data_IF_772190440084
#
_entry.id   IF_772190440084
#
_cell.length_a   1.000
_cell.length_b   1.000
_cell.length_c   1.000
_cell.angle_alpha   90.00
_cell.angle_beta   90.00
_cell.angle_gamma   90.00
#
_symmetry.space_group_name_H-M   'P 1'
#
loop_
_entity.id
_entity.type
_entity.pdbx_description
1 polymer ?
#
# COMPACT_ATOMS: atom_id res chain seq x y z
N UNK A 1 -48.21 -23.85 -3.68
CA UNK A 1 -48.01 -22.80 -4.35
C UNK A 1 -48.22 -22.87 -5.56
N UNK A 2 -49.29 -21.79 -6.28
CA UNK A 2 -49.69 -21.96 -8.03
C UNK A 2 -47.75 -21.44 -8.54
N UNK A 3 -47.89 -23.10 -8.99
CA UNK A 3 -46.25 -23.49 -9.99
C UNK A 3 -46.15 -22.24 -11.40
N UNK A 4 -46.13 -20.66 -10.90
CA UNK A 4 -46.16 -20.06 -12.14
C UNK A 4 -44.56 -19.83 -13.19
N UNK A 5 -44.49 -20.18 -14.10
CA UNK A 5 -43.07 -19.66 -14.40
C UNK A 5 -42.57 -18.55 -14.31
N UNK A 6 -43.35 -17.04 -13.46
CA UNK A 6 -42.71 -15.95 -12.90
C UNK A 6 -42.01 -16.23 -11.69
N UNK A 7 -42.92 -17.44 -10.50
CA UNK A 7 -42.12 -17.99 -9.48
C UNK A 7 -40.89 -18.72 -9.55
N UNK A 8 -40.58 -19.51 -10.73
CA UNK A 8 -39.44 -20.41 -11.10
C UNK A 8 -38.38 -19.32 -11.32
N UNK A 9 -38.73 -18.10 -12.42
CA UNK A 9 -37.92 -17.17 -12.72
C UNK A 9 -37.43 -16.43 -11.56
N UNK A 10 -37.95 -15.86 -10.38
CA UNK A 10 -37.84 -15.31 -8.86
C UNK A 10 -36.53 -16.24 -8.35
N UNK A 11 -36.80 -17.90 -8.25
CA UNK A 11 -36.10 -18.62 -7.35
C UNK A 11 -34.71 -18.72 -7.84
N UNK A 12 -35.15 -19.01 -9.85
CA UNK A 12 -33.47 -18.85 -10.41
C UNK A 12 -32.60 -17.43 -10.28
N UNK A 13 -33.51 -16.30 -10.38
CA UNK A 13 -32.45 -15.16 -10.35
C UNK A 13 -32.12 -15.07 -8.91
N UNK A 14 -32.73 -15.66 -8.12
CA UNK A 14 -32.38 -15.63 -6.10
C UNK A 14 -31.00 -16.53 -5.97
N UNK A 15 -30.85 -17.80 -6.69
CA UNK A 15 -29.81 -18.77 -6.58
C UNK A 15 -28.47 -18.00 -7.31
N UNK A 16 -28.86 -17.33 -8.31
CA UNK A 16 -27.85 -16.85 -9.01
C UNK A 16 -27.40 -15.55 -8.50
N UNK A 17 -28.06 -14.59 -7.90
CA UNK A 17 -27.42 -13.96 -6.76
C UNK A 17 -26.50 -14.37 -5.39
N UNK A 18 -27.51 -15.78 -5.24
CA UNK A 18 -26.45 -16.12 -3.99
C UNK A 18 -24.71 -17.09 -4.77
N UNK A 19 -25.26 -17.43 -5.64
CA UNK A 19 -23.77 -17.99 -6.45
C UNK A 19 -22.63 -16.95 -6.59
N UNK A 20 -23.42 -15.83 -6.72
CA UNK A 20 -22.50 -14.48 -6.80
C UNK A 20 -21.60 -13.96 -5.31
N UNK A 21 -22.56 -13.98 -4.71
CA UNK A 21 -22.60 -13.60 -3.01
C UNK A 21 -21.76 -14.50 -2.62
N UNK A 22 -21.79 -15.67 -2.62
CA UNK A 22 -20.92 -16.59 -2.06
C UNK A 22 -19.85 -16.98 -2.90
N UNK A 23 -19.92 -17.03 -4.47
CA UNK A 23 -18.38 -17.16 -4.98
C UNK A 23 -17.83 -15.75 -5.05
N UNK A 24 -17.51 -14.26 -4.81
CA UNK A 24 -17.49 -13.56 -4.10
C UNK A 24 -16.47 -13.76 -2.83
N UNK A 25 -17.22 -13.97 -1.60
CA UNK A 25 -16.76 -14.54 -0.57
C UNK A 25 -15.51 -15.32 -0.07
N UNK A 26 -16.13 -16.93 -1.59
CA UNK A 26 -15.14 -17.70 -1.07
C UNK A 26 -14.01 -18.03 -2.58
N UNK A 27 -14.05 -16.89 -3.10
CA UNK A 27 -13.29 -16.39 -4.31
C UNK A 27 -13.30 -17.65 -5.14
N UNK A 28 -14.28 -18.52 -5.28
CA UNK A 28 -14.87 -19.24 -6.57
C UNK A 28 -16.16 -19.37 -6.79
N UNK A 29 -16.72 -19.07 -7.67
CA UNK A 29 -18.33 -19.39 -8.28
C UNK A 29 -18.93 -20.45 -8.32
N UNK A 30 -17.75 -21.86 -8.60
CA UNK A 30 -17.99 -23.06 -8.32
C UNK A 30 -18.39 -23.33 -7.23
N UNK A 31 -17.83 -23.14 -5.71
CA UNK A 31 -18.43 -22.81 -4.70
C UNK A 31 -19.68 -22.09 -3.93
N UNK A 32 -19.62 -20.76 -4.33
CA UNK A 32 -21.49 -20.13 -4.78
C UNK A 32 -22.40 -21.06 -5.27
N UNK A 33 -22.25 -21.59 -6.41
CA UNK A 33 -23.20 -22.77 -6.84
C UNK A 33 -23.37 -23.84 -6.15
N UNK A 34 -22.36 -24.45 -5.64
CA UNK A 34 -22.75 -25.87 -4.30
C UNK A 34 -23.77 -25.22 -3.78
N UNK A 35 -23.08 -23.96 -2.71
CA UNK A 35 -24.16 -23.47 -1.74
C UNK A 35 -25.41 -22.99 -2.24
N UNK A 36 -25.45 -22.18 -3.17
CA UNK A 36 -26.42 -21.58 -3.24
C UNK A 36 -27.85 -23.19 -4.11
N UNK A 37 -27.03 -24.08 -4.26
CA UNK A 37 -27.38 -25.40 -4.58
C UNK A 37 -28.19 -26.25 -3.55
N UNK A 38 -27.74 -26.19 -2.57
CA UNK A 38 -27.65 -26.93 -1.14
C UNK A 38 -28.67 -25.90 0.02
N UNK A 39 -28.66 -24.50 -0.33
CA UNK A 39 -29.87 -23.87 0.59
C UNK A 39 -31.12 -23.73 -0.34
N UNK A 40 -31.03 -24.06 -1.93
CA UNK A 40 -32.29 -24.43 -2.35
C UNK A 40 -32.99 -25.62 -2.03
N UNK A 41 -32.07 -26.70 -1.95
CA UNK A 41 -32.47 -28.39 -1.36
C UNK A 41 -33.25 -27.81 -0.29
N UNK A 42 -32.44 -27.48 0.38
CA UNK A 42 -32.51 -27.69 1.85
C UNK A 42 -33.87 -26.56 2.01
N UNK A 43 -34.42 -25.18 1.72
CA UNK A 43 -35.82 -24.67 1.52
C UNK A 43 -36.68 -25.81 0.95
N UNK A 44 -36.44 -26.59 -0.04
CA UNK A 44 -37.70 -27.19 -0.53
C UNK A 44 -37.83 -28.46 -0.10
N UNK A 45 -37.01 -29.10 0.88
CA UNK A 45 -37.03 -29.94 1.76
C UNK A 45 -37.66 -29.55 3.26
N UNK A 46 -37.05 -28.56 3.47
CA UNK A 46 -38.10 -27.74 5.28
C UNK A 46 -39.34 -27.56 4.85
N UNK A 47 -39.67 -27.29 3.65
CA UNK A 47 -41.19 -26.48 3.17
C UNK A 47 -41.99 -28.26 3.04
N UNK A 48 -41.68 -29.22 2.69
CA UNK A 48 -42.25 -30.84 2.51
C UNK A 48 -42.21 -31.16 4.03
N UNK A 49 -41.21 -30.89 4.97
CA UNK A 49 -41.30 -31.76 7.02
C UNK A 49 -42.76 -30.89 6.87
N UNK A 50 -42.64 -29.96 6.59
CA UNK A 50 -43.66 -29.02 7.38
C UNK A 50 -45.20 -30.05 7.31
N UNK A 51 -45.39 -30.41 6.11
CA UNK A 51 -46.32 -31.12 6.06
C UNK A 51 -46.43 -32.68 6.27
N UNK A 52 -45.55 -32.94 7.02
CA UNK A 52 -45.59 -34.29 8.14
C UNK A 52 -45.97 -33.72 9.58
N UNK A 53 -46.40 -32.35 9.92
CA UNK A 53 -46.90 -32.14 11.29
C UNK A 53 -48.60 -32.72 12.07
N UNK A 54 -48.50 -34.01 12.09
CA UNK A 54 -49.97 -34.58 12.41
C UNK A 54 -49.62 -36.32 11.91
N UNK A 55 -48.46 -36.64 11.47
CA UNK A 55 -49.09 -38.39 10.87
C UNK A 55 -47.22 -39.25 11.58
N UNK A 56 -48.37 -40.11 12.63
CA UNK A 56 -46.90 -41.16 13.31
C UNK A 56 -45.86 -41.75 12.30
N UNK A 57 -45.56 -41.17 10.68
CA UNK A 57 -44.66 -41.87 10.02
C UNK A 57 -43.40 -41.08 10.79
N UNK A 58 -42.67 -41.94 11.24
CA UNK A 58 -41.35 -40.98 11.77
C UNK A 58 -40.49 -40.96 11.23
N UNK A 59 -39.06 -40.56 11.55
CA UNK A 59 -37.68 -40.66 10.69
C UNK A 59 -37.37 -41.23 8.74
N UNK A 60 -38.07 -42.00 8.83
CA UNK A 60 -38.45 -42.61 7.28
C UNK A 60 -38.69 -41.67 6.56
N UNK A 61 -39.73 -40.77 6.84
CA UNK A 61 -40.72 -40.08 5.94
C UNK A 61 -39.16 -38.98 5.44
N UNK A 62 -38.98 -38.49 6.80
CA UNK A 62 -37.59 -37.43 6.75
C UNK A 62 -36.67 -37.63 5.53
N UNK A 63 -36.00 -38.83 5.76
CA UNK A 63 -34.95 -39.59 4.83
C UNK A 63 -35.69 -39.48 3.42
N UNK A 64 -36.94 -39.58 3.10
CA UNK A 64 -37.58 -39.73 1.93
C UNK A 64 -37.61 -38.40 1.21
N UNK A 65 -37.99 -37.62 1.87
CA UNK A 65 -38.17 -35.86 1.68
C UNK A 65 -36.70 -35.48 1.60
N UNK A 66 -35.51 -35.79 1.52
CA UNK A 66 -33.97 -35.88 1.55
C UNK A 66 -33.99 -36.42 -0.13
N UNK A 67 -34.85 -37.35 -0.41
CA UNK A 67 -34.53 -37.78 -2.31
C UNK A 67 -35.67 -36.77 -3.13
N UNK A 68 -35.35 -35.41 -3.59
CA UNK A 68 -36.04 -34.82 -5.02
C UNK A 68 -36.47 -35.59 -5.96
N UNK A 69 -36.20 -36.90 -6.14
CA UNK A 69 -36.72 -37.72 -6.37
C UNK A 69 -37.53 -38.85 -6.43
N UNK A 70 -38.18 -38.73 -5.20
CA UNK A 70 -39.07 -39.22 -4.02
C UNK A 70 -40.25 -39.33 -4.66
N UNK A 71 -41.10 -40.25 -4.64
CA UNK A 71 -43.04 -40.04 -5.17
C UNK A 71 -43.59 -38.79 -4.44
N UNK A 72 -43.08 -38.71 -3.43
CA UNK A 72 -44.09 -37.67 -2.27
C UNK A 72 -43.25 -35.97 -2.93
N UNK A 73 -42.80 -35.89 -3.96
CA UNK A 73 -42.40 -34.53 -4.40
C UNK A 73 -43.08 -34.69 -6.42
N UNK A 74 -44.05 -33.51 -5.73
CA UNK A 74 -45.13 -33.31 -7.16
C UNK A 74 -44.28 -32.26 -8.04
N UNK A 75 -44.59 -32.48 -9.48
CA UNK A 75 -44.42 -31.96 -10.65
C UNK A 75 -43.83 -30.92 -10.39
N UNK A 76 -44.36 -29.33 -9.53
CA UNK A 76 -44.38 -28.21 -9.52
C UNK A 76 -43.04 -28.11 -8.29
N UNK A 77 -42.80 -28.94 -7.27
CA UNK A 77 -41.65 -29.08 -6.29
C UNK A 77 -40.85 -29.44 -6.85
N UNK A 78 -40.45 -30.40 -8.08
CA UNK A 78 -39.09 -30.67 -8.47
C UNK A 78 -38.81 -28.85 -9.50
N UNK A 79 -39.76 -28.71 -10.53
CA UNK A 79 -39.17 -27.55 -10.81
C UNK A 79 -39.21 -26.54 -10.27
N UNK A 80 -39.41 -25.99 -9.18
CA UNK A 80 -39.03 -24.52 -8.02
C UNK A 80 -37.93 -25.56 -7.66
N UNK A 81 -37.20 -26.61 -7.68
CA UNK A 81 -35.79 -26.98 -7.39
C UNK A 81 -34.87 -27.21 -8.49
N UNK A 82 -35.66 -27.84 -9.47
CA UNK A 82 -34.79 -27.73 -10.85
C UNK A 82 -34.38 -26.10 -11.60
N UNK A 83 -35.02 -25.53 -11.68
CA UNK A 83 -34.94 -24.11 -12.27
C UNK A 83 -34.06 -23.79 -11.60
N UNK A 84 -33.67 -23.18 -9.86
CA UNK A 84 -32.49 -22.59 -9.71
C UNK A 84 -31.67 -23.40 -9.73
N UNK A 85 -31.53 -24.64 -9.19
CA UNK A 85 -29.93 -25.50 -9.62
C UNK A 85 -29.79 -25.44 -11.44
N UNK A 86 -30.63 -25.62 -11.90
CA UNK A 86 -29.77 -25.49 -13.40
C UNK A 86 -29.63 -24.11 -13.69
N UNK A 87 -30.39 -23.09 -13.26
CA UNK A 87 -29.37 -22.03 -13.60
C UNK A 87 -27.91 -21.41 -12.88
N UNK A 88 -28.04 -21.91 -11.93
CA UNK A 88 -26.67 -21.51 -11.48
C UNK A 88 -25.77 -22.74 -12.18
N UNK A 89 -25.87 -23.92 -12.56
CA UNK A 89 -24.58 -24.59 -13.05
C UNK A 89 -24.83 -24.25 -14.50
N UNK A 90 -25.59 -23.67 -15.14
CA UNK A 90 -25.74 -23.36 -16.46
C UNK A 90 -25.05 -22.03 -16.30
N UNK A 91 -24.91 -21.05 -15.46
CA UNK A 91 -24.03 -19.69 -15.18
C UNK A 91 -22.50 -20.40 -14.79
N UNK A 92 -22.53 -21.31 -14.54
CA UNK A 92 -21.22 -22.03 -13.81
C UNK A 92 -20.21 -22.02 -15.23
N UNK A 93 -21.43 -23.22 -16.13
CA UNK A 93 -20.94 -23.27 -17.46
C UNK A 93 -20.85 -22.47 -19.06
N UNK A 94 -20.91 -21.23 -18.43
CA UNK A 94 -21.09 -20.19 -18.81
C UNK A 94 -19.86 -19.49 -18.63
N UNK A 95 -19.70 -19.24 -17.56
CA UNK A 95 -18.57 -18.31 -16.93
C UNK A 95 -17.31 -19.15 -18.25
N UNK A 96 -16.70 -18.42 -18.63
CA UNK A 96 -15.85 -18.24 -19.36
C UNK A 96 -14.59 -19.28 -17.98
N UNK A 97 -14.50 -20.44 -18.39
CA UNK A 97 -13.84 -21.63 -17.34
C UNK A 97 -12.77 -20.45 -17.06
N UNK A 98 -12.29 -20.40 -15.39
CA UNK A 98 -11.70 -19.34 -15.25
C UNK A 98 -10.43 -20.01 -15.50
N UNK A 99 -9.23 -19.51 -16.56
CA UNK A 99 -8.70 -20.35 -16.89
C UNK A 99 -7.72 -20.20 -15.95
N UNK A 100 -7.94 -21.75 -15.62
CA UNK A 100 -6.93 -21.89 -14.31
C UNK A 100 -5.54 -21.46 -14.49
N UNK A 101 -5.16 -20.51 -13.22
CA UNK A 101 -3.76 -19.52 -13.70
C UNK A 101 -2.51 -20.45 -13.76
N UNK A 102 -2.28 -20.85 -15.09
CA UNK A 102 -0.95 -22.13 -15.33
C UNK A 102 0.01 -21.53 -14.35
N UNK A 103 0.91 -22.07 -13.64
CA UNK A 103 1.75 -21.88 -12.96
C UNK A 103 3.01 -22.59 -13.95
N UNK A 104 4.09 -21.81 -14.55
CA UNK A 104 4.80 -22.11 -15.59
C UNK A 104 6.07 -21.92 -14.41
N UNK A 105 7.43 -22.69 -14.54
CA UNK A 105 8.85 -22.38 -13.56
C UNK A 105 9.81 -21.93 -15.39
N UNK A 106 10.14 -21.23 -14.72
CA UNK A 106 11.22 -20.62 -15.55
C UNK A 106 12.60 -20.08 -14.77
N UNK A 107 13.93 -20.76 -14.96
CA UNK A 107 14.96 -20.63 -14.60
C UNK A 107 15.99 -20.09 -15.19
N UNK A 108 15.80 -19.11 -16.12
CA UNK A 108 16.73 -18.06 -16.81
C UNK A 108 15.37 -17.38 -17.53
N UNK A 109 16.66 -15.92 -18.04
CA UNK A 109 15.98 -14.71 -18.32
C UNK A 109 15.36 -15.09 -19.96
N UNK A 110 16.40 -15.78 -20.65
CA UNK A 110 15.78 -16.70 -21.73
C UNK A 110 14.40 -17.47 -21.80
N UNK A 111 14.35 -18.17 -20.56
CA UNK A 111 13.34 -18.90 -20.45
C UNK A 111 11.85 -18.31 -19.94
N UNK A 112 12.31 -17.14 -19.46
CA UNK A 112 10.78 -15.90 -19.57
C UNK A 112 10.52 -15.66 -20.53
N UNK A 113 11.33 -14.86 -20.87
CA UNK A 113 11.23 -13.92 -22.53
C UNK A 113 10.83 -14.62 -23.76
N UNK A 114 10.82 -16.22 -23.57
CA UNK A 114 10.27 -17.02 -24.07
C UNK A 114 8.56 -17.32 -24.02
N UNK A 115 8.26 -17.34 -22.91
CA UNK A 115 7.01 -17.66 -22.23
C UNK A 115 6.44 -16.73 -21.95
N UNK A 116 7.06 -15.66 -21.84
CA UNK A 116 5.84 -14.00 -21.80
C UNK A 116 4.81 -14.31 -23.07
N UNK A 117 5.10 -14.03 -24.34
CA UNK A 117 4.11 -13.73 -25.13
C UNK A 117 3.02 -14.87 -25.12
N UNK A 118 3.26 -16.07 -24.62
CA UNK A 118 2.44 -17.59 -24.47
C UNK A 118 0.98 -16.92 -22.92
N UNK A 119 1.42 -16.17 -22.67
CA UNK A 119 1.24 -15.97 -20.75
C UNK A 119 -0.70 -15.18 -21.48
N UNK A 120 -1.61 -15.84 -20.43
CA UNK A 120 -2.72 -15.38 -20.20
C UNK A 120 -2.94 -14.55 -19.09
N UNK A 121 -3.56 -13.51 -19.08
CA UNK A 121 -4.25 -13.11 -17.50
C UNK A 121 -4.02 -14.01 -16.16
N UNK A 122 -3.59 -13.96 -15.34
CA UNK A 122 -3.32 -14.72 -14.19
C UNK A 122 -2.84 -15.67 -14.14
N UNK A 123 -2.09 -15.63 -15.00
CA UNK A 123 -0.93 -16.97 -15.13
C UNK A 123 0.01 -16.75 -14.38
N UNK A 124 0.98 -17.15 -13.88
CA UNK A 124 2.08 -17.10 -12.78
C UNK A 124 3.08 -17.99 -13.29
N UNK A 125 4.11 -17.11 -12.90
CA UNK A 125 5.63 -17.79 -13.58
C UNK A 125 6.50 -17.53 -11.72
N UNK A 126 6.69 -18.72 -11.83
CA UNK A 126 7.55 -18.97 -10.33
C UNK A 126 9.22 -19.01 -10.87
N UNK A 127 10.19 -18.09 -10.36
CA UNK A 127 11.13 -17.58 -10.72
C UNK A 127 12.60 -18.83 -9.58
N UNK A 128 11.79 -18.01 -8.45
CA UNK A 128 12.35 -18.25 -6.98
C UNK A 128 13.73 -17.60 -7.28
N UNK A 129 15.06 -18.07 -6.98
CA UNK A 129 16.56 -17.48 -6.99
C UNK A 129 16.99 -17.39 -8.18
N UNK A 130 16.33 -17.46 -9.05
CA UNK A 130 17.16 -17.45 -10.42
C UNK A 130 17.81 -16.09 -10.73
N UNK A 131 18.64 -15.89 -11.36
CA UNK A 131 19.44 -14.99 -11.48
C UNK A 131 19.22 -14.51 -13.33
N UNK A 132 18.27 -12.86 -13.18
CA UNK A 132 17.35 -12.81 -14.76
C UNK A 132 18.30 -12.05 -15.03
N UNK A 133 19.16 -11.13 -14.88
CA UNK A 133 20.25 -10.21 -15.14
C UNK A 133 19.05 -8.95 -15.59
N UNK A 134 19.71 -8.20 -16.43
CA UNK A 134 18.47 -6.80 -16.42
C UNK A 134 17.59 -7.30 -17.66
N UNK A 135 16.50 -7.28 -17.43
CA UNK A 135 15.53 -7.16 -17.84
C UNK A 135 14.40 -5.87 -19.10
N UNK A 136 14.02 -5.98 -20.05
CA UNK A 136 12.83 -5.09 -20.24
C UNK A 136 11.33 -5.47 -20.90
N UNK A 137 10.41 -5.15 -20.59
CA UNK A 137 9.07 -5.79 -21.01
C UNK A 137 8.16 -4.73 -21.50
N UNK A 138 7.49 -5.07 -22.92
CA UNK A 138 6.64 -4.19 -22.99
C UNK A 138 5.11 -4.75 -23.37
N UNK A 139 4.36 -3.54 -22.66
CA UNK A 139 2.72 -4.38 -23.12
C UNK A 139 2.53 -5.90 -21.77
N UNK A 140 3.22 -5.84 -21.01
CA UNK A 140 3.06 -6.86 -19.82
C UNK A 140 2.17 -7.21 -19.17
N UNK A 141 1.11 -8.37 -19.39
CA UNK A 141 -0.42 -8.88 -19.05
C UNK A 141 -0.38 -8.78 -17.60
N UNK A 142 -1.36 -9.21 -17.09
CA UNK A 142 -2.14 -9.14 -15.71
C UNK A 142 -1.66 -10.58 -15.37
N UNK A 143 0.15 -10.80 -15.08
CA UNK A 143 0.29 -12.08 -14.85
C UNK A 143 0.96 -11.94 -13.55
N UNK A 144 1.00 -12.61 -13.07
CA UNK A 144 2.21 -13.08 -11.28
C UNK A 144 3.61 -13.23 -11.60
N UNK A 145 4.75 -12.68 -11.43
CA UNK A 145 6.10 -13.14 -11.59
C UNK A 145 6.51 -12.67 -9.65
N UNK A 146 6.62 -14.43 -9.75
CA UNK A 146 7.00 -14.78 -7.93
C UNK A 146 8.64 -15.06 -8.02
N UNK A 147 9.46 -14.23 -7.43
CA UNK A 147 11.07 -14.36 -6.93
C UNK A 147 11.70 -14.00 -8.14
N UNK A 148 12.96 -14.06 -8.33
CA UNK A 148 13.43 -13.85 -9.51
C UNK A 148 14.94 -12.60 -9.01
N UNK A 149 15.94 -12.78 -9.35
CA UNK A 149 17.06 -12.04 -8.85
C UNK A 149 17.85 -11.15 -10.26
N UNK A 150 17.32 -10.00 -10.40
CA UNK A 150 17.22 -8.69 -11.26
C UNK A 150 18.65 -7.57 -10.92
N UNK A 151 19.08 -7.63 -12.06
CA UNK A 151 20.20 -6.31 -12.25
C UNK A 151 19.10 -4.85 -12.20
N UNK A 152 18.15 -5.11 -13.28
CA UNK A 152 17.50 -3.80 -13.54
C UNK A 152 15.65 -4.98 -14.14
N UNK A 153 14.64 -4.40 -14.22
CA UNK A 153 13.69 -3.99 -14.47
C UNK A 153 13.09 -2.73 -15.29
N UNK A 154 12.72 -2.99 -16.48
CA UNK A 154 12.00 -2.03 -17.20
C UNK A 154 10.67 -2.40 -17.60
N UNK A 155 9.81 -1.63 -17.28
CA UNK A 155 8.33 -2.17 -17.89
C UNK A 155 8.13 -1.10 -18.65
N UNK A 156 7.74 -1.45 -20.54
CA UNK A 156 6.81 -0.52 -21.58
C UNK A 156 5.51 -0.30 -21.22
N UNK A 157 4.51 0.09 -20.45
CA UNK A 157 3.21 0.36 -20.59
C UNK A 157 3.00 -1.26 -20.31
N UNK A 158 2.92 -1.65 -18.68
CA UNK A 158 2.79 -3.14 -18.23
C UNK A 158 0.92 -3.02 -18.14
N UNK A 159 0.23 -4.11 -18.12
CA UNK A 159 -0.93 -4.00 -18.26
C UNK A 159 -1.48 -4.49 -16.91
N UNK A 160 -1.15 -4.54 -15.47
CA UNK A 160 -1.33 -4.89 -14.11
C UNK A 160 -0.56 -6.29 -13.84
N UNK A 161 1.20 -6.75 -14.46
CA UNK A 161 1.45 -7.56 -13.69
C UNK A 161 1.89 -7.36 -12.24
N UNK A 162 1.56 -8.22 -11.13
CA UNK A 162 2.57 -8.49 -10.12
C UNK A 162 3.40 -9.11 -9.65
N UNK A 163 4.76 -8.31 -9.11
CA UNK A 163 5.68 -8.81 -8.74
C UNK A 163 6.08 -9.54 -7.31
N UNK A 164 6.40 -10.38 -6.64
CA UNK A 164 6.18 -11.16 -5.41
C UNK A 164 7.41 -11.43 -5.11
N UNK A 165 7.79 -11.34 -4.18
CA UNK A 165 9.44 -11.79 -3.78
C UNK A 165 10.22 -11.77 -4.52
N UNK A 166 10.31 -10.05 -5.09
CA UNK A 166 11.59 -9.63 -5.99
C UNK A 166 12.60 -8.88 -5.31
N UNK A 167 13.66 -9.08 -5.80
CA UNK A 167 15.25 -8.78 -5.69
C UNK A 167 15.58 -8.50 -6.89
N UNK A 168 16.18 -6.74 -6.33
CA UNK A 168 16.69 -6.32 -7.23
C UNK A 168 18.15 -5.97 -6.91
N UNK A 169 19.20 -6.04 -7.41
CA UNK A 169 20.64 -5.29 -6.94
C UNK A 169 21.39 -4.64 -8.02
N UNK A 170 21.25 -3.50 -8.42
CA UNK A 170 21.95 -2.59 -9.34
C UNK A 170 23.61 -3.40 -8.50
N UNK A 171 23.94 -3.27 -9.95
CA UNK A 171 25.42 -3.56 -10.47
C UNK A 171 26.11 -2.26 -10.15
N UNK A 172 27.17 -2.20 -9.60
CA UNK A 172 28.39 -1.16 -9.36
C UNK A 172 29.84 -1.25 -10.11
N UNK A 173 30.17 -1.48 -11.07
CA UNK A 173 31.06 -1.88 -11.59
C UNK A 173 31.40 -0.64 -12.12
N UNK A 174 32.76 -0.35 -12.61
CA UNK A 174 33.21 1.21 -13.17
C UNK A 174 33.09 1.23 -14.24
N UNK A 175 32.34 0.22 -14.99
CA UNK A 175 31.58 0.53 -16.58
C UNK A 175 29.97 0.95 -15.85
N UNK A 176 29.43 1.21 -14.90
CA UNK A 176 28.03 1.43 -14.93
C UNK A 176 27.85 2.74 -14.75
N UNK A 177 26.59 3.11 -15.41
CA UNK A 177 26.39 4.15 -15.48
C UNK A 177 26.39 5.18 -14.47
N UNK A 178 26.53 6.70 -14.36
CA UNK A 178 26.09 7.92 -13.38
C UNK A 178 25.16 7.67 -12.79
N UNK A 179 23.66 7.47 -13.38
CA UNK A 179 22.87 6.74 -13.15
C UNK A 179 21.74 5.92 -13.99
N UNK A 180 21.21 5.27 -12.62
CA UNK A 180 20.42 4.25 -12.75
C UNK A 180 19.13 4.29 -12.44
N UNK A 181 18.11 3.01 -12.49
CA UNK A 181 16.86 2.91 -11.86
C UNK A 181 16.81 1.30 -11.86
N UNK A 182 16.48 0.84 -10.38
CA UNK A 182 16.57 -0.59 -10.48
C UNK A 182 15.69 -1.43 -11.30
N UNK A 183 14.43 -0.65 -11.33
CA UNK A 183 12.75 -1.07 -11.39
C UNK A 183 12.26 0.39 -12.32
N UNK A 184 11.75 0.43 -13.53
CA UNK A 184 11.41 1.61 -14.41
C UNK A 184 10.29 0.70 -14.90
N UNK A 185 9.16 2.04 -14.59
CA UNK A 185 7.89 1.95 -15.02
C UNK A 185 7.42 2.88 -16.16
N UNK A 186 7.05 2.83 -17.79
CA UNK A 186 6.94 3.84 -18.41
C UNK A 186 5.28 3.81 -18.72
N UNK A 187 4.74 4.51 -17.96
CA UNK A 187 3.27 4.48 -17.60
C UNK A 187 2.65 2.83 -17.41
N UNK A 188 1.41 2.51 -17.40
CA UNK A 188 0.44 1.27 -17.05
C UNK A 188 -0.16 1.48 -15.66
N UNK A 189 -0.22 -0.04 -15.50
CA UNK A 189 -0.40 -0.21 -14.26
C UNK A 189 0.88 -1.74 -13.41
N UNK A 190 0.91 -1.48 -12.01
CA UNK A 190 1.68 -2.34 -11.72
C UNK A 190 1.71 -2.93 -9.98
N UNK A 191 2.07 -4.05 -9.47
CA UNK A 191 2.21 -4.08 -7.93
C UNK A 191 3.46 -4.61 -8.27
N UNK A 192 4.19 -4.30 -7.08
CA UNK A 192 5.40 -5.21 -6.35
C UNK A 192 4.89 -4.97 -5.26
N UNK A 193 5.51 -6.29 -4.58
CA UNK A 193 5.47 -6.82 -3.36
C UNK A 193 6.78 -7.68 -2.56
N UNK A 194 6.08 -7.97 -1.39
CA UNK A 194 7.63 -8.63 -1.00
C UNK A 194 9.41 -8.70 -1.24
N UNK A 195 9.39 -7.15 -1.36
CA UNK A 195 10.51 -7.05 -2.37
C UNK A 195 11.96 -6.76 -1.53
N UNK A 196 13.05 -6.40 -2.08
CA UNK A 196 14.28 -6.13 -1.49
C UNK A 196 14.74 -5.13 -2.88
N UNK A 197 15.41 -4.30 -2.70
CA UNK A 197 16.10 -3.13 -3.88
C UNK A 197 17.09 -2.59 -3.58
N UNK A 198 18.28 -2.84 -4.11
CA UNK A 198 19.43 -2.29 -3.59
C UNK A 198 20.33 -1.93 -4.78
N UNK A 199 21.56 -1.60 -4.12
CA UNK A 199 22.73 -1.19 -4.97
C UNK A 199 24.06 -1.94 -4.20
N UNK A 200 24.47 -2.22 -5.13
CA UNK A 200 25.88 -3.76 -4.45
C UNK A 200 27.02 -2.56 -4.20
N UNK A 201 27.58 -1.49 -4.69
CA UNK A 201 28.36 -0.96 -4.09
C UNK A 201 28.03 0.46 -3.87
N UNK A 202 27.82 0.95 -2.33
CA UNK A 202 27.22 2.81 -2.29
C UNK A 202 28.17 3.32 -1.98
N UNK A 203 29.35 4.23 -2.79
CA UNK A 203 30.01 4.90 -2.54
C UNK A 203 29.45 6.08 -2.11
N UNK A 204 29.73 6.36 -0.69
CA UNK A 204 29.35 8.09 0.01
C UNK A 204 30.35 9.18 -0.78
N UNK A 205 31.19 8.81 -1.33
CA UNK A 205 32.73 9.53 -1.56
C UNK A 205 32.21 9.90 -3.27
N UNK A 206 31.47 9.13 -4.19
CA UNK A 206 30.84 9.22 -5.19
C UNK A 206 28.82 8.62 -5.85
N UNK A 207 28.48 9.21 -5.15
CA UNK A 207 27.19 8.73 -4.87
C UNK A 207 26.73 8.07 -6.54
N UNK A 208 26.50 6.86 -7.10
CA UNK A 208 26.00 6.84 -8.28
C UNK A 208 24.74 7.08 -8.22
N UNK A 209 23.81 7.54 -8.82
CA UNK A 209 22.47 7.78 -8.74
C UNK A 209 21.81 7.18 -9.24
N UNK A 210 21.80 6.06 -8.27
CA UNK A 210 20.79 4.39 -8.22
C UNK A 210 19.21 5.46 -7.42
N UNK A 211 18.64 5.13 -8.67
CA UNK A 211 16.90 5.00 -8.22
C UNK A 211 16.52 4.07 -8.06
N UNK A 212 15.78 3.27 -6.64
CA UNK A 212 14.92 2.02 -6.30
C UNK A 212 14.15 1.77 -7.54
N UNK A 213 13.10 2.58 -6.81
CA UNK A 213 11.73 2.38 -7.99
C UNK A 213 11.41 3.71 -8.55
N UNK A 214 11.43 3.42 -10.19
CA UNK A 214 10.67 5.30 -10.76
C UNK A 214 9.71 4.42 -11.58
N UNK A 215 8.85 5.66 -11.69
CA UNK A 215 7.91 5.36 -12.62
C UNK A 215 7.91 6.77 -13.58
N UNK A 216 7.72 6.63 -14.50
CA UNK A 216 7.70 7.60 -15.72
C UNK A 216 6.26 8.16 -16.61
N UNK A 217 5.18 8.96 -16.26
CA UNK A 217 3.83 8.88 -16.66
C UNK A 217 4.35 9.67 -17.98
N UNK A 218 5.29 10.19 -18.37
CA UNK A 218 5.65 11.10 -19.81
C UNK A 218 4.97 10.03 -21.20
N UNK A 219 4.51 9.12 -21.06
CA UNK A 219 4.84 7.78 -21.76
C UNK A 219 2.84 7.23 -22.70
N UNK A 220 2.25 8.31 -21.26
CA UNK A 220 0.67 8.46 -22.13
C UNK A 220 -0.30 7.50 -20.95
N UNK A 221 0.13 7.01 -19.88
CA UNK A 221 -1.02 6.47 -18.69
C UNK A 221 -0.69 6.38 -17.39
N UNK A 222 -1.39 7.16 -17.05
CA UNK A 222 -1.30 7.46 -15.70
C UNK A 222 -1.92 6.27 -15.01
N UNK A 223 -1.19 4.87 -14.73
CA UNK A 223 -1.91 3.98 -14.35
C UNK A 223 -1.64 3.82 -12.45
N UNK A 224 -2.18 2.68 -12.35
CA UNK A 224 -2.61 2.35 -10.46
C UNK A 224 -1.43 1.47 -10.26
N UNK A 225 -0.31 2.50 -9.48
CA UNK A 225 0.69 1.68 -8.92
C UNK A 225 0.71 0.89 -7.46
N UNK A 226 0.85 -0.31 -7.64
CA UNK A 226 1.17 -0.57 -5.98
C UNK A 226 2.57 -1.07 -5.41
N UNK A 227 3.07 -0.19 -4.42
CA UNK A 227 4.13 -0.80 -3.70
C UNK A 227 4.11 -1.52 -2.44
N UNK A 228 4.39 -2.29 -1.91
CA UNK A 228 4.07 -3.34 -0.68
C UNK A 228 5.02 -4.19 -0.18
N UNK A 229 5.02 -3.85 1.23
CA UNK A 229 5.76 -4.81 1.80
C UNK A 229 6.97 -4.96 1.52
N UNK A 230 8.13 -4.26 1.43
CA UNK A 230 9.30 -4.32 1.51
C UNK A 230 10.70 -3.56 1.25
N UNK A 231 11.63 -3.20 1.06
CA UNK A 231 12.40 -2.88 1.66
C UNK A 231 13.30 -2.11 0.46
N UNK A 232 13.71 -0.67 0.32
CA UNK A 232 14.81 -0.06 -0.43
C UNK A 232 16.11 0.60 0.46
N UNK A 233 16.98 -0.03 0.36
CA UNK A 233 18.26 0.62 0.58
C UNK A 233 19.70 0.74 -0.05
N UNK A 234 20.69 1.30 -0.12
CA UNK A 234 21.88 1.76 -0.55
C UNK A 234 21.41 2.20 -1.84
N UNK A 235 20.58 3.07 -1.80
CA UNK A 235 20.84 3.97 -3.06
C UNK A 235 20.50 5.59 -2.71
N UNK A 236 20.82 6.00 -4.31
CA UNK A 236 20.41 7.34 -3.89
C UNK A 236 18.96 7.82 -3.77
N UNK A 237 18.31 7.28 -4.34
CA UNK A 237 16.86 7.55 -4.04
C UNK A 237 15.85 6.22 -4.02
N UNK A 238 14.98 6.47 -2.71
CA UNK A 238 14.13 5.31 -2.99
C UNK A 238 13.10 5.05 -3.88
N UNK A 239 11.92 5.43 -3.88
CA UNK A 239 11.01 5.86 -4.94
C UNK A 239 10.76 7.27 -5.53
N UNK A 240 11.43 7.24 -6.67
CA UNK A 240 11.93 8.33 -7.54
C UNK A 240 10.77 8.83 -8.63
N UNK A 241 11.35 10.43 -8.95
CA UNK A 241 10.46 11.06 -9.90
C UNK A 241 9.03 10.59 -10.78
N UNK A 242 7.69 10.59 -9.81
CA UNK A 242 6.01 10.35 -10.13
C UNK A 242 6.04 11.25 -10.99
N UNK A 243 6.29 11.68 -12.82
CA UNK A 243 5.24 13.21 -12.98
C UNK A 243 3.65 12.49 -12.63
N UNK A 244 2.56 13.43 -12.67
CA UNK A 244 1.31 12.47 -12.56
C UNK A 244 0.95 12.00 -11.93
N UNK A 245 1.49 10.59 -11.58
CA UNK A 245 0.58 9.35 -11.03
C UNK A 245 -1.04 9.78 -10.67
N UNK A 246 -1.95 8.82 -10.77
CA UNK A 246 -2.52 8.41 -10.41
C UNK A 246 -2.94 7.28 -9.85
N UNK A 247 -3.42 7.12 -8.52
CA UNK A 247 -3.52 5.71 -7.78
C UNK A 247 -2.57 5.35 -7.10
N UNK A 248 -1.47 5.77 -6.85
CA UNK A 248 -1.00 5.49 -5.91
C UNK A 248 -0.46 4.89 -4.89
N UNK A 249 -0.60 3.58 -4.36
CA UNK A 249 -0.60 3.02 -3.11
C UNK A 249 0.90 2.73 -2.55
N UNK A 250 1.94 2.90 -1.54
CA UNK A 250 2.64 2.92 -0.91
C UNK A 250 2.76 2.12 0.26
N UNK A 251 2.94 1.07 1.23
CA UNK A 251 2.44 0.50 2.01
C UNK A 251 2.84 -0.67 2.93
N UNK A 252 3.60 -0.18 4.15
CA UNK A 252 4.86 -1.41 4.88
C UNK A 252 5.99 -1.56 4.23
N UNK A 253 6.55 -0.44 3.87
CA UNK A 253 7.70 -0.35 2.90
C UNK A 253 9.21 0.99 3.95
N UNK A 254 10.19 0.37 3.91
CA UNK A 254 11.02 0.75 4.56
C UNK A 254 11.97 1.02 3.47
N UNK A 255 12.69 2.66 3.57
CA UNK A 255 13.53 2.96 2.79
C UNK A 255 14.77 3.31 4.00
N UNK A 256 16.16 3.09 3.85
CA UNK A 256 16.80 3.20 3.98
C UNK A 256 18.11 3.62 3.58
N UNK A 257 19.39 4.15 4.48
CA UNK A 257 21.02 4.46 3.69
C UNK A 257 20.69 4.53 2.31
N UNK A 258 20.33 5.99 2.24
CA UNK A 258 19.92 7.18 0.90
C UNK A 258 20.69 8.17 0.68
N UNK A 259 20.70 8.89 -0.32
CA UNK A 259 21.85 9.80 -0.80
C UNK A 259 20.93 10.99 -0.54
N UNK A 260 19.71 10.69 -1.29
CA UNK A 260 18.41 11.87 -1.22
C UNK A 260 17.39 11.66 -0.51
N UNK A 261 15.98 11.17 -1.74
CA UNK A 261 14.76 11.40 -1.28
C UNK A 261 14.42 10.19 -0.88
N UNK A 262 13.59 9.97 0.10
CA UNK A 262 13.06 8.37 0.69
C UNK A 262 11.62 8.38 -0.81
N UNK A 263 11.07 9.07 -0.55
CA UNK A 263 10.09 9.35 -1.98
C UNK A 263 9.78 10.82 -2.59
N UNK A 264 9.95 10.72 -3.80
CA UNK A 264 10.08 12.10 -4.70
C UNK A 264 8.39 11.80 -5.55
N UNK A 265 7.46 12.61 -5.21
CA UNK A 265 6.29 12.55 -6.81
C UNK A 265 6.67 14.40 -7.14
N UNK A 266 5.61 14.19 -8.21
CA UNK A 266 5.55 15.51 -9.30
C UNK A 266 4.39 15.75 -9.75
N UNK A 267 3.43 16.45 -8.84
CA UNK A 267 1.88 16.32 -9.05
C UNK A 267 1.53 14.92 -9.06
N UNK A 268 0.20 14.84 -8.51
CA UNK A 268 -0.79 13.30 -7.80
C UNK A 268 -1.72 13.51 -8.04
N UNK A 269 -2.27 12.10 -8.22
CA UNK A 269 -3.91 12.29 -7.47
C UNK A 269 -4.02 10.60 -6.80
N UNK A 270 -5.29 11.16 -6.25
CA UNK A 270 -5.23 9.44 -5.13
C UNK A 270 -4.24 8.75 -4.70
N UNK A 271 -2.85 9.01 -3.76
CA UNK A 271 -2.11 8.62 -3.52
C UNK A 271 -2.25 8.27 -1.98
N UNK A 272 -2.10 7.20 -1.88
CA UNK A 272 -1.90 6.57 -0.06
C UNK A 272 -0.45 5.92 0.45
N UNK A 273 0.19 6.98 0.89
CA UNK A 273 1.50 6.16 1.88
C UNK A 273 1.08 5.93 3.32
N UNK A 274 1.42 4.84 3.73
CA UNK A 274 1.27 4.02 4.83
C UNK A 274 1.76 3.23 5.53
N UNK A 275 2.07 3.39 7.20
CA UNK A 275 2.86 2.40 7.31
C UNK A 275 4.36 2.34 6.95
N UNK A 276 4.86 3.68 6.71
CA UNK A 276 6.39 3.98 5.89
C UNK A 276 7.22 4.16 6.96
N UNK A 277 8.35 3.73 6.72
CA UNK A 277 9.37 3.78 7.82
C UNK A 277 10.61 4.45 6.73
N UNK A 278 11.00 5.27 7.16
CA UNK A 278 12.85 6.24 6.69
C UNK A 278 13.75 6.79 7.82
N UNK A 279 14.59 5.86 7.82
CA UNK A 279 15.82 6.04 8.55
C UNK A 279 17.01 5.58 7.94
N UNK A 280 18.17 5.56 8.73
CA UNK A 280 19.44 5.87 9.16
C UNK A 280 20.31 5.97 7.68
N UNK A 281 21.46 6.43 7.66
CA UNK A 281 22.49 7.34 6.55
C UNK A 281 21.81 7.75 5.46
N UNK A 282 21.44 8.92 5.62
CA UNK A 282 21.15 9.72 4.69
C UNK A 282 22.21 10.48 4.22
N UNK A 283 23.70 9.88 3.52
CA UNK A 283 25.03 10.56 3.04
C UNK A 283 24.65 11.63 2.20
N UNK A 284 24.34 12.70 2.48
CA UNK A 284 24.13 13.87 1.57
C UNK A 284 25.74 14.36 1.35
N UNK A 285 25.74 14.46 0.22
CA UNK A 285 26.81 15.75 -0.64
C UNK A 285 26.39 17.01 -0.42
N UNK A 286 27.18 17.58 -1.05
CA UNK A 286 26.89 18.99 -0.95
C UNK A 286 25.84 19.41 -1.87
N UNK A 287 25.02 20.07 -1.64
CA UNK A 287 23.85 20.45 -2.34
C UNK A 287 22.58 19.77 -2.43
N UNK A 288 23.17 17.99 -1.97
CA UNK A 288 21.75 17.36 -1.85
C UNK A 288 20.80 17.79 -0.76
N UNK A 289 19.25 17.53 -1.47
CA UNK A 289 18.31 18.08 0.32
C UNK A 289 17.57 16.52 0.17
N UNK A 290 17.94 15.76 1.41
CA UNK A 290 17.41 14.61 1.83
C UNK A 290 16.09 14.91 2.05
N UNK A 291 15.04 14.40 1.51
CA UNK A 291 13.81 14.58 1.99
C UNK A 291 13.13 13.25 2.22
N UNK A 292 12.84 13.05 3.00
CA UNK A 292 12.28 11.71 3.54
C UNK A 292 11.02 11.17 2.16
N UNK A 293 9.95 12.31 2.71
CA UNK A 293 9.17 12.41 1.67
C UNK A 293 8.92 14.06 0.60
N UNK A 294 9.36 14.00 -0.22
CA UNK A 294 8.69 15.05 -1.09
C UNK A 294 7.54 14.33 -2.19
N UNK A 295 6.74 16.27 -2.01
CA UNK A 295 5.68 16.02 -3.08
C UNK A 295 5.68 17.42 -3.83
N UNK A 296 6.45 17.00 -5.08
CA UNK A 296 6.10 18.62 -5.42
C UNK A 296 5.23 18.71 -6.36
N UNK A 297 4.72 20.10 -6.89
CA UNK A 297 3.76 20.31 -7.95
C UNK A 297 4.60 20.33 -9.48
N UNK A 298 5.94 19.78 -9.59
CA UNK A 298 6.47 19.87 -10.96
C UNK A 298 5.62 18.84 -12.16
N UNK A 299 4.76 19.11 -12.91
CA UNK A 299 3.88 18.31 -13.17
C UNK A 299 2.11 18.80 -13.04
N UNK A 300 1.68 19.81 -11.98
CA UNK A 300 0.42 20.26 -11.60
C UNK A 300 0.23 19.84 -10.05
N UNK A 301 -1.29 20.07 -9.95
CA UNK A 301 -1.14 19.66 -8.33
C UNK A 301 -1.62 18.83 -7.71
N UNK A 302 -1.23 18.39 -6.81
CA UNK A 302 -1.28 16.85 -5.56
C UNK A 302 -2.81 16.83 -5.14
N UNK A 303 -3.52 16.00 -5.97
CA UNK A 303 -4.64 15.99 -4.94
C UNK A 303 -5.29 14.61 -4.05
N UNK A 304 -6.15 14.99 -3.06
CA UNK A 304 -6.73 13.50 -2.08
C UNK A 304 -5.31 12.60 -2.28
N UNK A 305 -4.41 13.27 -1.18
CA UNK A 305 -3.33 12.54 -0.67
C UNK A 305 -3.45 12.13 0.71
N UNK A 306 -2.90 10.65 1.06
CA UNK A 306 -3.04 10.27 2.26
C UNK A 306 -1.77 9.62 3.02
N UNK A 307 -1.44 10.36 3.74
CA UNK A 307 0.08 9.89 4.34
C UNK A 307 -0.26 9.21 6.21
N UNK A 308 -0.22 8.20 6.30
CA UNK A 308 -0.99 7.56 7.94
C UNK A 308 0.76 6.55 8.44
N UNK A 309 0.88 6.52 9.60
CA UNK A 309 1.59 5.97 10.41
C UNK A 309 2.94 5.57 9.97
N UNK A 310 3.66 6.96 9.92
CA UNK A 310 4.85 7.12 8.78
C UNK A 310 5.81 7.36 10.25
N UNK A 311 7.29 6.54 9.91
CA UNK A 311 8.36 7.09 11.04
C UNK A 311 9.33 7.23 10.46
N UNK A 312 9.64 8.28 10.78
CA UNK A 312 10.85 8.52 10.26
C UNK A 312 12.39 9.20 11.52
N UNK A 313 13.55 8.38 11.18
CA UNK A 313 14.56 8.65 12.15
C UNK A 313 15.89 9.56 11.18
N UNK A 314 15.43 10.95 11.63
CA UNK A 314 16.68 12.04 11.19
C UNK A 314 18.54 11.96 11.83
N UNK A 315 18.96 11.10 11.26
CA UNK A 315 20.64 10.73 11.11
C UNK A 315 21.28 12.05 10.89
N UNK A 316 20.90 13.18 10.03
CA UNK A 316 21.63 14.17 9.96
C UNK A 316 20.64 15.27 9.18
N UNK A 317 21.03 16.55 8.81
CA UNK A 317 20.11 17.77 8.40
C UNK A 317 19.79 16.92 7.20
N UNK A 318 18.61 16.41 7.56
CA UNK A 318 17.40 15.86 6.58
C UNK A 318 15.82 16.78 7.13
N UNK A 319 14.87 16.61 5.80
CA UNK A 319 13.95 17.44 5.76
C UNK A 319 12.27 16.12 6.20
N UNK A 320 11.98 15.81 6.70
CA UNK A 320 10.80 14.93 7.04
C UNK A 320 10.21 14.82 6.05
N UNK A 321 8.72 16.08 6.10
CA UNK A 321 7.98 15.44 5.19
C UNK A 321 7.49 16.64 4.69
N UNK A 322 8.07 16.91 3.22
CA UNK A 322 7.78 18.42 2.56
C UNK A 322 7.18 18.26 1.62
N UNK A 323 5.55 19.32 1.46
CA UNK A 323 4.82 19.25 0.51
C UNK A 323 4.28 20.44 0.12
N UNK A 324 5.03 20.38 -1.27
CA UNK A 324 5.17 21.86 -1.93
C UNK A 324 4.29 21.72 -3.21
N UNK A 325 3.06 22.37 -3.48
CA UNK A 325 2.46 23.14 -4.52
C UNK A 325 3.09 24.42 -5.14
N UNK A 326 2.70 25.04 -6.37
CA UNK A 326 3.32 25.96 -7.06
C UNK A 326 1.93 26.63 -6.70
N UNK A 327 1.79 27.61 -6.53
CA UNK A 327 0.72 28.81 -5.88
C UNK A 327 -0.56 29.13 -6.87
N UNK A 328 -0.58 28.55 -7.99
CA UNK A 328 -1.38 28.47 -8.93
C UNK A 328 -2.24 27.27 -9.01
N UNK A 329 -1.26 26.43 -8.64
CA UNK A 329 -1.72 24.57 -8.73
C UNK A 329 -2.37 24.24 -7.57
N UNK A 330 -2.71 24.73 -6.23
CA UNK A 330 -2.76 24.18 -4.92
C UNK A 330 -3.21 22.84 -4.79
N UNK A 331 -2.60 22.04 -4.25
CA UNK A 331 -3.01 20.60 -3.79
C UNK A 331 -4.59 20.99 -3.08
N UNK A 332 -5.12 19.52 -3.13
CA UNK A 332 -6.28 19.76 -2.25
C UNK A 332 -7.01 18.21 -1.37
N UNK A 333 -7.47 17.83 -0.20
CA UNK A 333 -7.95 17.25 0.29
C UNK A 333 -6.54 15.89 0.55
N UNK A 334 -5.37 16.55 1.48
CA UNK A 334 -4.85 16.07 1.98
C UNK A 334 -5.02 15.46 3.82
N UNK A 335 -5.21 14.49 4.17
CA UNK A 335 -4.96 13.55 5.23
C UNK A 335 -3.51 13.46 5.66
N UNK A 336 -3.08 14.02 6.65
CA UNK A 336 -1.61 13.84 7.37
C UNK A 336 -2.27 12.93 8.60
N UNK A 337 -1.46 12.05 8.93
CA UNK A 337 -1.94 11.16 10.19
C UNK A 337 -0.78 10.15 10.98
N UNK A 338 -0.71 9.68 12.23
CA UNK A 338 0.32 9.41 12.70
C UNK A 338 1.80 9.36 12.53
N UNK A 339 2.23 10.61 11.78
CA UNK A 339 3.80 10.92 11.53
C UNK A 339 4.45 10.36 13.12
N UNK A 340 5.58 10.07 12.94
CA UNK A 340 6.78 10.14 14.39
C UNK A 340 7.92 10.25 13.64
N UNK A 341 8.63 12.01 13.71
CA UNK A 341 9.63 11.60 13.52
C UNK A 341 10.62 12.24 14.90
N UNK A 342 11.67 11.39 14.76
CA UNK A 342 12.81 11.47 15.78
C UNK A 342 14.21 11.67 15.40
N UNK A 343 14.92 12.57 15.54
CA UNK A 343 16.24 12.66 15.24
C UNK A 343 16.30 14.18 14.69
N UNK A 344 17.52 14.47 13.95
CA UNK A 344 17.82 15.94 13.44
C UNK A 344 17.47 16.40 12.10
N UNK A 345 16.17 17.39 12.41
CA UNK A 345 15.98 17.67 10.91
C UNK A 345 16.12 19.45 10.67
N UNK A 346 16.02 19.81 9.79
CA UNK A 346 16.33 21.05 9.45
C UNK A 346 14.78 21.75 9.17
N UNK A 347 14.04 21.05 8.72
CA UNK A 347 12.36 20.89 8.61
C UNK A 347 11.80 19.97 8.99
N UNK A 348 11.04 19.61 9.54
CA UNK A 348 9.71 19.03 9.69
C UNK A 348 8.89 18.43 9.15
N UNK A 349 7.74 18.63 9.55
CA UNK A 349 6.39 18.66 8.34
C UNK A 349 5.88 19.96 7.80
N UNK A 350 6.36 20.38 6.04
CA UNK A 350 6.05 21.43 5.52
C UNK A 350 5.33 21.36 4.58
N UNK A 351 4.09 21.87 4.49
CA UNK A 351 2.86 22.46 3.73
C UNK A 351 2.92 23.46 3.12
N UNK A 352 2.99 23.16 1.98
CA UNK A 352 2.63 24.89 1.05
C UNK A 352 2.30 24.94 0.10
N UNK A 353 0.91 25.80 0.02
CA UNK A 353 -0.16 26.29 -1.20
C UNK A 353 -1.31 24.68 -1.58
N UNK A 354 -1.83 24.72 -0.51
CA UNK A 354 -2.92 23.74 -0.22
C UNK A 354 -4.33 24.19 0.30
N UNK A 355 -5.32 23.42 -0.30
CA UNK A 355 -6.62 23.58 0.28
C UNK A 355 -6.78 22.40 1.29
N UNK A 356 -7.72 22.29 2.21
CA UNK A 356 -8.57 21.23 2.63
C UNK A 356 -7.37 20.51 3.62
N UNK A 357 -6.62 20.75 4.23
CA UNK A 357 -5.70 20.10 4.92
C UNK A 357 -5.51 19.32 6.43
N UNK A 358 -5.70 18.54 6.63
CA UNK A 358 -5.97 17.83 7.81
C UNK A 358 -4.76 17.00 8.31
N UNK A 359 -4.42 17.37 9.68
CA UNK A 359 -3.07 17.00 10.55
C UNK A 359 -3.64 16.27 11.31
N UNK A 360 -3.81 15.55 12.21
CA UNK A 360 -3.99 14.44 13.68
C UNK A 360 -2.78 14.06 13.76
N UNK A 361 -3.21 13.44 15.22
CA UNK A 361 -1.82 12.71 15.95
C UNK A 361 -0.31 12.78 15.16
N UNK A 362 0.31 13.68 15.08
CA UNK A 362 1.59 13.83 14.80
C UNK A 362 2.30 14.31 16.08
N UNK A 363 3.80 13.96 15.80
CA UNK A 363 4.80 14.21 16.73
C UNK A 363 6.28 14.64 15.82
N UNK A 364 6.12 15.65 16.52
CA UNK A 364 7.71 16.35 15.26
C UNK A 364 8.42 16.94 16.47
N UNK A 365 9.51 16.12 16.72
CA UNK A 365 10.55 16.47 17.72
C UNK A 365 12.18 16.26 17.14
N UNK A 366 12.63 17.34 17.77
CA UNK A 366 14.52 17.40 16.85
C UNK A 366 15.14 18.16 18.65
N UNK A 367 16.39 17.32 18.35
CA UNK A 367 17.56 17.55 19.91
C UNK A 367 17.60 19.44 19.35
N UNK A 368 17.54 20.25 20.43
CA UNK A 368 17.33 21.34 20.56
C UNK A 368 18.32 21.85 20.19
N UNK A 369 19.67 21.41 20.05
CA UNK A 369 21.26 22.07 19.48
C UNK A 369 21.59 21.89 18.26
N UNK A 370 20.25 21.47 17.23
CA UNK A 370 20.62 21.58 15.78
C UNK A 370 19.52 23.01 15.55
N UNK A 371 20.23 23.38 13.87
CA UNK A 371 20.06 24.74 13.35
C UNK A 371 18.76 24.13 12.54
N UNK A 372 17.17 24.77 13.14
CA UNK A 372 16.08 24.23 12.69
C UNK A 372 15.55 25.44 12.17
N UNK A 373 14.99 25.57 11.20
CA UNK A 373 13.91 26.62 10.42
C UNK A 373 12.44 26.66 11.10
N UNK A 374 11.79 25.29 11.08
CA UNK A 374 10.24 25.11 11.28
C UNK A 374 10.16 23.59 11.77
N UNK A 375 9.63 22.86 12.59
CA UNK A 375 8.70 21.41 12.83
C UNK A 375 7.83 21.26 11.92
N UNK A 376 6.76 22.09 12.38
CA UNK A 376 5.36 22.18 11.45
C UNK A 376 5.82 23.85 10.55
N UNK A 377 5.33 23.34 9.08
CA UNK A 377 5.43 24.71 8.40
C UNK A 377 3.83 24.65 7.59
N UNK A 378 3.19 25.61 7.54
CA UNK A 378 2.19 26.09 6.72
C UNK A 378 2.10 27.07 5.88
N UNK A 379 2.57 27.57 4.77
CA UNK A 379 2.65 28.69 3.95
C UNK A 379 1.40 28.71 3.02
N UNK A 380 0.81 29.68 2.71
CA UNK A 380 -0.60 29.42 2.01
C UNK A 380 -1.31 28.15 1.90
N UNK A 381 -2.14 27.91 2.81
CA UNK A 381 -3.03 26.83 2.96
C UNK A 381 -4.36 27.24 3.17
N UNK A 382 -5.35 26.97 3.19
CA UNK A 382 -6.35 27.36 3.37
C UNK A 382 -7.18 26.27 3.86
N UNK A 383 -8.26 26.25 5.10
CA UNK A 383 -9.18 24.99 5.36
C UNK A 383 -8.43 24.41 6.09
N UNK A 384 -7.21 24.75 6.76
CA UNK A 384 -6.55 23.79 7.59
C UNK A 384 -6.84 23.12 9.02
N UNK A 385 -7.19 21.88 9.51
CA UNK A 385 -7.59 21.49 10.09
C UNK A 385 -6.42 20.64 10.89
N UNK A 386 -5.69 20.94 12.54
CA UNK A 386 -5.13 20.63 13.53
C UNK A 386 -5.59 20.13 14.34
N UNK A 387 -5.15 18.49 15.13
CA UNK A 387 -5.29 17.91 15.80
C UNK A 387 -4.27 17.64 16.88
N UNK A 388 -4.41 17.12 18.00
CA UNK A 388 -3.65 15.93 18.99
C UNK A 388 -2.43 15.90 17.95
N UNK A 389 -1.35 17.42 17.93
CA UNK A 389 -0.13 17.20 17.02
C UNK A 389 0.98 18.07 18.06
N UNK A 390 1.93 17.48 17.80
CA UNK A 390 3.05 17.81 18.88
C UNK A 390 4.35 18.15 18.27
N UNK A 391 3.99 19.31 17.48
CA UNK A 391 5.72 20.29 17.46
C UNK A 391 6.59 20.85 17.93
N UNK A 392 7.95 21.03 17.87
CA UNK A 392 8.32 21.41 18.54
C UNK A 392 8.89 23.16 18.71
N UNK A 393 8.57 23.02 16.97
CA UNK A 393 8.22 24.42 16.48
C UNK A 393 7.00 24.81 15.30
N UNK A 394 6.68 25.90 14.84
CA UNK A 394 5.35 26.32 14.19
C UNK A 394 5.61 27.63 13.88
N UNK A 395 5.49 27.40 12.56
CA UNK A 395 5.70 28.50 11.50
C UNK A 395 4.39 28.61 10.37
N UNK A 396 3.72 30.07 10.37
CA UNK A 396 2.03 29.84 9.91
C UNK A 396 2.44 31.64 8.97
N UNK A 397 2.43 30.88 7.48
CA UNK A 397 1.99 32.15 6.61
C UNK A 397 1.14 32.10 5.54
N UNK A 398 0.33 33.59 5.12
CA UNK A 398 -0.84 33.42 4.81
C UNK A 398 -1.74 32.01 5.25
N UNK A 399 -2.26 31.84 6.48
CA UNK A 399 -2.96 30.35 6.43
C UNK A 399 -5.06 31.15 6.78
N UNK A 400 -5.57 30.50 6.03
CA UNK A 400 -6.86 31.04 6.31
C UNK A 400 -7.92 29.71 7.18
N UNK A 401 -8.69 29.83 7.45
CA UNK A 401 -9.93 28.86 7.63
C UNK A 401 -9.35 27.98 8.71
N UNK A 402 -7.82 27.86 9.17
CA UNK A 402 -7.29 27.19 10.14
C UNK A 402 -8.02 26.50 11.82
N UNK A 403 -8.62 25.39 12.02
CA UNK A 403 -9.03 24.91 13.17
C UNK A 403 -7.51 24.05 13.85
N UNK A 404 -7.67 24.70 15.09
CA UNK A 404 -7.10 23.67 15.77
C UNK A 404 -7.30 23.68 17.15
N UNK A 405 -7.61 22.30 17.59
CA UNK A 405 -7.96 21.25 18.90
C UNK A 405 -6.82 20.55 19.50
N UNK A 406 -6.94 19.92 20.21
CA UNK A 406 -6.09 19.00 21.45
C UNK A 406 -5.03 19.89 21.59
N UNK A 407 -3.55 18.84 21.88
CA UNK A 407 -2.46 19.21 21.74
C UNK A 407 -1.67 19.80 20.42
N UNK A 408 -1.45 21.01 20.87
CA UNK A 408 -0.87 21.33 19.40
C UNK A 408 0.54 21.78 19.09
N UNK A 409 1.05 22.53 20.27
CA UNK A 409 2.52 22.04 20.65
C UNK A 409 3.27 22.18 21.91
N UNK A 410 4.44 21.73 22.34
CA UNK A 410 5.21 22.05 23.49
C UNK A 410 6.53 22.77 22.92
N UNK A 411 6.54 23.68 23.88
CA UNK A 411 7.96 24.23 23.76
C UNK A 411 9.18 23.07 24.06
N UNK A 412 10.26 23.55 23.02
CA UNK A 412 11.29 22.11 23.39
C UNK A 412 11.76 22.04 24.29
N UNK A 413 11.46 21.48 25.39
CA UNK A 413 12.40 21.63 26.64
C UNK A 413 13.74 21.26 26.54
N UNK A 414 14.89 22.10 26.61
CA UNK A 414 16.04 21.50 26.80
C UNK A 414 16.33 20.11 27.19
N UNK A 415 16.55 18.86 26.70
CA UNK A 415 16.77 17.93 27.89
C UNK A 415 17.71 18.09 28.91
N UNK A 416 17.61 17.99 30.09
CA UNK A 416 17.89 17.89 30.84
C UNK A 416 19.32 16.87 30.99
N UNK A 417 20.16 17.64 30.95
CA UNK A 417 21.34 16.56 30.68
C UNK A 417 21.76 16.24 29.28
N UNK A 418 21.52 17.07 27.91
CA UNK A 418 22.71 16.61 26.52
C UNK A 418 23.77 17.36 27.09
N UNK A 419 24.85 17.08 28.15
CA UNK A 419 26.17 17.21 28.15
C UNK A 419 27.04 17.26 26.95
N UNK A 420 27.14 18.22 26.06
CA UNK A 420 28.03 18.74 24.90
C UNK A 420 29.17 18.35 24.78
N UNK A 421 29.58 17.21 24.23
CA UNK A 421 31.09 16.33 23.91
C UNK A 421 31.14 17.04 23.06
N UNK A 422 31.74 18.03 22.81
CA UNK A 422 32.08 18.59 21.94
C UNK A 422 32.31 17.83 20.26
N UNK A 423 31.90 17.95 19.25
CA UNK A 423 32.33 17.66 18.07
C UNK A 423 32.84 18.83 17.47
N UNK A 424 34.49 18.56 17.06
CA UNK A 424 35.33 19.54 16.86
C UNK A 424 36.77 19.02 17.12
N UNK A 425 37.34 17.86 16.19
CA UNK A 425 38.21 17.15 16.36
C UNK A 425 38.27 15.96 15.76
N UNK A 426 39.03 15.78 14.68
CA UNK A 426 39.33 14.62 13.56
C UNK A 426 39.58 13.49 14.23
N UNK A 427 38.46 12.40 13.80
CA UNK A 427 38.61 10.78 14.23
C UNK A 427 38.48 10.05 14.99
N UNK A 428 37.63 10.97 16.00
CA UNK A 428 36.99 9.52 17.58
C UNK A 428 35.68 9.09 17.10
N UNK A 429 35.22 7.88 17.69
CA UNK A 429 34.77 6.65 17.02
C UNK A 429 32.79 7.36 17.29
N UNK A 430 32.43 6.53 16.67
CA UNK A 430 31.08 6.56 16.82
C UNK A 430 30.39 6.88 18.16
N UNK A 431 29.74 7.86 18.78
CA UNK A 431 28.73 7.76 19.92
C UNK A 431 27.90 6.81 20.18
N UNK A 432 28.18 6.30 21.86
CA UNK A 432 26.90 5.69 22.62
C UNK A 432 25.76 5.76 22.01
N UNK A 433 25.27 4.81 21.35
CA UNK A 433 23.79 4.70 21.18
C UNK A 433 23.15 5.07 22.77
N UNK A 434 23.53 4.00 24.13
CA UNK A 434 22.74 4.28 25.09
C UNK A 434 21.55 5.16 25.45
N UNK A 435 22.04 6.25 25.18
CA UNK A 435 21.40 7.73 25.34
C UNK A 435 20.14 7.96 24.76
N UNK A 436 20.87 7.61 23.47
CA UNK A 436 19.34 8.15 22.29
C UNK A 436 18.26 6.92 22.67
N UNK A 437 19.06 5.68 22.60
CA UNK A 437 18.08 4.26 23.25
C UNK A 437 16.75 4.78 24.36
N UNK A 438 17.26 5.23 25.27
CA UNK A 438 17.07 5.40 26.09
C UNK A 438 16.07 6.63 26.70
N UNK A 439 16.27 7.74 25.73
CA UNK A 439 15.14 8.72 25.36
C UNK A 439 14.06 8.56 24.30
N UNK A 440 14.33 7.68 22.86
CA UNK A 440 13.41 6.72 22.63
C UNK A 440 12.37 5.59 23.52
N UNK A 441 13.05 5.01 24.58
CA UNK A 441 12.11 4.48 25.61
C UNK A 441 11.16 5.11 26.22
N UNK A 442 11.85 5.96 26.88
CA UNK A 442 10.76 7.08 27.69
C UNK A 442 10.12 7.81 26.98
N UNK A 443 9.69 8.04 25.66
CA UNK A 443 8.56 8.40 24.38
C UNK A 443 8.21 7.42 24.17
N UNK A 444 8.60 6.06 24.02
CA UNK A 444 7.64 4.80 23.99
C UNK A 444 6.98 4.75 24.83
N UNK A 445 7.17 4.81 26.52
CA UNK A 445 6.93 4.18 27.37
C UNK A 445 5.48 5.40 27.55
N UNK A 446 5.53 7.16 27.32
CA UNK A 446 5.17 7.70 27.59
C UNK A 446 3.56 7.38 26.23
N UNK A 447 4.33 7.55 25.19
CA UNK A 447 2.95 6.95 23.76
C UNK A 447 2.19 5.89 24.51
N UNK A 448 3.02 4.76 24.95
CA UNK A 448 2.03 3.48 25.61
C UNK A 448 0.97 3.93 27.02
N UNK A 449 1.70 4.66 27.86
CA UNK A 449 0.77 5.31 28.86
C UNK A 449 -0.26 5.72 28.63
N UNK A 450 -0.01 6.93 27.06
CA UNK A 450 -1.23 7.13 26.43
C UNK A 450 -2.12 6.41 26.33
N UNK A 451 -1.65 5.50 25.07
CA UNK A 451 -2.30 4.56 24.75
C UNK A 451 -3.16 4.12 25.36
N UNK A 452 -2.56 3.49 26.97
CA UNK A 452 -3.62 2.67 27.67
C UNK A 452 -4.79 3.82 28.58
N UNK A 453 -4.09 4.96 28.70
CA UNK A 453 -5.19 6.00 29.28
C UNK A 453 -6.65 5.62 28.30
N UNK A 454 -6.25 6.22 27.41
CA UNK A 454 -7.20 6.08 25.77
C UNK A 454 -8.30 4.81 26.29
N UNK A 455 -7.80 3.72 26.02
CA UNK A 455 -8.22 2.59 26.15
C UNK A 455 -8.51 2.22 27.87
N UNK A 456 -8.77 2.89 28.71
CA UNK A 456 -9.34 2.83 30.24
C UNK A 456 -10.42 3.98 29.86
N UNK A 457 -10.47 5.16 29.59
CA UNK A 457 -11.38 5.67 29.25
C UNK A 457 -12.14 5.26 28.61
N UNK A 458 -11.83 4.60 27.37
CA UNK A 458 -13.26 3.76 26.59
C UNK A 458 -14.12 2.70 27.34
N UNK A 459 -13.27 1.77 28.22
CA UNK A 459 -13.97 0.60 28.76
C UNK A 459 -14.02 1.56 29.93
N UNK A 460 -14.25 2.98 30.31
CA UNK A 460 -15.28 3.52 31.59
C UNK A 460 -16.83 3.90 30.63
N UNK A 461 -16.95 3.94 29.62
CA UNK A 461 -17.42 5.02 28.97
C UNK A 461 -18.85 3.97 28.30
N UNK A 462 -18.83 2.48 28.07
CA UNK A 462 -18.87 1.35 28.09
C UNK A 462 -19.36 1.02 29.06
#
# INVERSE_FOLDING_TARGET
MNGSLKNWLKHAALALIMMLVFGLIFGSPVVGAVIATAIFWAKEAGEKSKQLDGRPEGWRAVLSDLNPFGPRWKKDDRLDLAFPVAAVWLAVALLPASAHAASYQASTAAEVRALLPKLADGDVVELGDAPMGAVRWGGLKAVTIKGGVFDQITLDKPQGPTFDGLRVTMPATAATPAYQRAVQLYGGHATIRNFEISASAYDLAQPRKGVGLMFDGRAGANGQITVEDGVLHNLDQGLGWLEQPVGVTVRNVTVRDLSTDGIQFGGANNVLIENFTCGARVATYAGAHPDCIQIASSGGPVNNLTIRNVAIDGWRATQGVFLVNNPTARGRNWTISGVRMLGYFYRGLTIMNADDVKISDVVLTTPINAVHFSMLTLDNVDGAEIRDTIACSHARNNVTGLVESGRVTIPCRKPAAYVGVGVGGNGAALPDTSALDATIAVLKAEVDRQGQVITAVRAAVE
#
